data_IF_562167098029
#
_entry.id   IF_562167098029
#
_cell.length_a   1.000
_cell.length_b   1.000
_cell.length_c   1.000
_cell.angle_alpha   90.00
_cell.angle_beta   90.00
_cell.angle_gamma   90.00
#
_symmetry.space_group_name_H-M   'P 1'
#
loop_
_entity.id
_entity.type
_entity.pdbx_description
1 polymer ?
#
# COMPACT_ATOMS: atom_id res chain seq x y z
N UNK A 1 36.77 -36.20 59.90
CA UNK A 1 35.40 -36.06 58.85
C UNK A 1 35.06 -34.49 58.50
N UNK A 2 35.69 -33.40 59.20
CA UNK A 2 34.86 -31.89 58.47
C UNK A 2 35.27 -31.57 57.25
N UNK A 3 36.39 -32.30 56.60
CA UNK A 3 37.43 -31.67 55.52
C UNK A 3 36.49 -31.98 54.19
N UNK A 4 36.16 -33.34 54.50
CA UNK A 4 35.21 -34.24 53.65
C UNK A 4 33.97 -33.30 52.88
N UNK A 5 33.11 -33.05 53.88
CA UNK A 5 31.79 -32.01 53.98
C UNK A 5 31.81 -30.78 53.06
N UNK A 6 32.84 -30.23 53.50
CA UNK A 6 33.38 -28.68 52.37
C UNK A 6 33.70 -28.48 51.62
N UNK A 7 34.49 -30.07 50.83
CA UNK A 7 34.65 -29.95 49.86
C UNK A 7 33.25 -30.58 48.77
N UNK A 8 32.59 -31.58 49.21
CA UNK A 8 31.00 -31.47 48.73
C UNK A 8 30.36 -30.49 48.60
N UNK A 9 30.54 -29.54 49.48
CA UNK A 9 29.52 -28.82 49.42
C UNK A 9 29.91 -27.03 48.34
N UNK A 10 31.25 -27.13 48.00
CA UNK A 10 31.91 -26.70 46.99
C UNK A 10 31.85 -27.14 45.69
N UNK A 11 31.79 -28.23 45.53
CA UNK A 11 31.45 -28.88 44.54
C UNK A 11 29.61 -28.87 43.89
N UNK A 12 29.32 -28.77 44.79
CA UNK A 12 27.76 -28.59 44.41
C UNK A 12 27.62 -27.26 44.00
N UNK A 13 27.88 -26.08 44.99
CA UNK A 13 27.98 -24.98 44.08
C UNK A 13 28.57 -24.66 42.87
N UNK A 14 29.49 -25.32 42.46
CA UNK A 14 30.37 -24.92 41.19
C UNK A 14 28.93 -25.80 40.16
N UNK A 15 28.32 -27.15 40.67
CA UNK A 15 27.64 -27.56 39.56
C UNK A 15 26.24 -26.77 39.30
N UNK A 16 25.55 -26.19 40.83
CA UNK A 16 24.86 -25.89 40.47
C UNK A 16 24.48 -24.38 39.55
N UNK A 17 26.22 -23.50 39.91
CA UNK A 17 26.43 -22.84 38.97
C UNK A 17 26.45 -22.80 37.79
N UNK A 18 27.30 -24.12 37.06
CA UNK A 18 27.03 -24.55 35.80
C UNK A 18 26.05 -24.78 34.64
N UNK A 19 24.94 -25.58 35.57
CA UNK A 19 23.35 -26.03 35.45
C UNK A 19 22.95 -24.43 34.90
N UNK A 20 22.76 -23.26 35.75
CA UNK A 20 22.49 -22.05 35.83
C UNK A 20 22.95 -21.13 34.16
N UNK A 21 24.03 -21.59 34.41
CA UNK A 21 24.84 -20.70 33.48
C UNK A 21 24.33 -21.13 32.30
N UNK A 22 24.22 -22.47 31.95
CA UNK A 22 23.58 -23.57 30.80
C UNK A 22 22.70 -23.20 30.28
N UNK A 23 21.35 -22.84 31.31
CA UNK A 23 20.25 -22.91 31.16
C UNK A 23 20.10 -21.18 30.70
N UNK A 24 20.81 -20.22 30.91
CA UNK A 24 20.64 -19.06 30.99
C UNK A 24 20.98 -18.79 29.12
N UNK A 25 22.05 -19.12 29.00
CA UNK A 25 22.40 -18.97 27.68
C UNK A 25 21.32 -19.86 26.57
N UNK A 26 21.27 -21.20 27.09
CA UNK A 26 19.96 -21.88 26.26
C UNK A 26 18.65 -20.77 26.17
N UNK A 27 18.00 -20.19 27.28
CA UNK A 27 17.46 -19.17 26.95
C UNK A 27 17.34 -18.30 26.02
N UNK A 28 18.31 -17.37 26.08
CA UNK A 28 19.07 -16.42 25.69
C UNK A 28 19.46 -16.71 23.87
N UNK A 29 19.58 -18.18 23.81
CA UNK A 29 19.75 -18.40 22.34
C UNK A 29 18.37 -18.94 21.59
N UNK A 30 17.30 -19.15 22.29
CA UNK A 30 16.05 -19.10 21.71
C UNK A 30 15.42 -17.94 21.58
N UNK A 31 15.08 -17.03 22.59
CA UNK A 31 14.77 -15.97 23.14
C UNK A 31 14.86 -14.95 22.09
N UNK A 32 16.12 -14.49 21.82
CA UNK A 32 16.79 -13.47 20.53
C UNK A 32 16.23 -13.81 19.44
N UNK A 33 16.31 -14.88 19.15
CA UNK A 33 16.08 -14.98 17.70
C UNK A 33 14.52 -14.88 17.28
N UNK A 34 13.86 -15.47 18.15
CA UNK A 34 12.54 -16.05 18.90
C UNK A 34 11.90 -14.13 18.64
N UNK A 35 12.35 -13.08 19.20
CA UNK A 35 12.00 -11.90 19.22
C UNK A 35 12.53 -11.56 17.91
N UNK A 36 13.72 -11.49 17.35
CA UNK A 36 13.79 -10.78 15.99
C UNK A 36 12.95 -11.56 15.41
N UNK A 37 12.61 -12.50 15.11
CA UNK A 37 11.74 -13.35 13.73
C UNK A 37 9.96 -12.76 14.57
N UNK A 38 9.94 -12.54 15.40
CA UNK A 38 9.07 -12.17 15.70
C UNK A 38 8.18 -10.89 15.24
N UNK A 39 9.51 -9.36 15.80
CA UNK A 39 9.50 -8.22 14.94
C UNK A 39 9.83 -8.04 13.60
N UNK A 40 10.48 -9.29 12.76
CA UNK A 40 10.34 -9.15 11.26
C UNK A 40 9.30 -9.26 10.98
N UNK A 41 7.99 -10.63 11.50
CA UNK A 41 6.70 -10.82 10.99
C UNK A 41 6.01 -9.28 12.02
N UNK A 42 6.05 -8.41 12.07
CA UNK A 42 5.37 -7.34 12.24
C UNK A 42 6.07 -6.06 11.62
N UNK A 43 6.60 -5.94 10.50
CA UNK A 43 5.99 -5.49 9.59
C UNK A 43 5.54 -5.99 7.97
N UNK A 44 4.09 -6.04 8.79
CA UNK A 44 3.05 -6.57 7.99
C UNK A 44 2.89 -5.66 7.08
N UNK A 45 2.28 -6.05 5.71
CA UNK A 45 1.65 -4.73 5.12
C UNK A 45 0.07 -4.30 5.67
N UNK A 46 0.14 -3.18 5.55
CA UNK A 46 -1.38 -2.93 6.43
C UNK A 46 -2.18 -2.90 4.91
N UNK A 47 -3.56 -2.55 5.35
CA UNK A 47 -4.55 -2.36 4.26
C UNK A 47 -4.48 -0.58 4.73
N UNK A 48 -3.79 0.39 3.74
CA UNK A 48 -4.40 1.72 4.04
C UNK A 48 -5.68 2.48 3.49
N UNK A 49 -6.06 1.74 2.59
CA UNK A 49 -7.43 2.15 2.08
C UNK A 49 -8.02 0.34 1.29
N UNK A 50 -9.44 0.67 0.94
CA UNK A 50 -9.90 -0.85 0.53
C UNK A 50 -11.37 -0.81 0.52
N UNK A 51 -11.42 0.31 -0.76
CA UNK A 51 -13.19 0.06 -0.88
C UNK A 51 -13.26 -0.32 -2.45
N UNK A 52 -12.57 -1.59 -2.89
CA UNK A 52 -12.37 -2.57 -3.63
C UNK A 52 -13.84 -3.82 -3.84
N UNK A 53 -14.12 -4.05 -2.59
CA UNK A 53 -14.83 -4.87 -2.06
C UNK A 53 -16.82 -3.85 -2.77
N UNK A 54 -16.69 -2.65 -2.48
CA UNK A 54 -18.21 -1.98 -2.70
C UNK A 54 -18.55 -2.33 -4.19
N UNK A 55 -20.25 -2.66 -4.09
CA UNK A 55 -20.75 -2.76 -5.12
C UNK A 55 -20.35 -2.09 -6.32
N UNK A 56 -20.31 -2.41 -7.75
CA UNK A 56 -20.06 -1.79 -8.72
C UNK A 56 -20.60 -0.81 -8.99
N UNK A 57 -20.57 0.09 -9.41
CA UNK A 57 -21.70 1.54 -9.90
C UNK A 57 -21.13 1.19 -11.27
N UNK A 58 -21.98 0.74 -12.46
CA UNK A 58 -21.73 0.76 -13.76
C UNK A 58 -21.57 1.57 -14.35
N UNK A 59 -22.35 2.68 -14.15
CA UNK A 59 -22.82 4.09 -14.45
C UNK A 59 -21.63 4.90 -13.94
N UNK A 60 -20.53 4.80 -12.91
CA UNK A 60 -19.60 5.55 -12.06
C UNK A 60 -18.38 5.20 -12.74
N UNK A 61 -18.22 5.65 -13.83
CA UNK A 61 -17.12 5.76 -14.69
C UNK A 61 -16.24 7.00 -14.82
N UNK A 62 -15.49 7.11 -14.88
CA UNK A 62 -14.19 8.14 -15.70
C UNK A 62 -13.31 7.64 -16.26
N UNK A 63 -13.57 8.37 -17.31
CA UNK A 63 -12.66 8.29 -18.78
C UNK A 63 -10.98 8.94 -18.56
N UNK A 64 -9.88 8.93 -18.76
CA UNK A 64 -8.98 9.22 -18.67
C UNK A 64 -8.18 9.15 -20.31
N UNK A 65 -8.26 10.10 -20.66
CA UNK A 65 -7.86 10.79 -21.93
C UNK A 65 -6.91 12.21 -22.09
N UNK A 66 -6.81 12.19 -23.22
CA UNK A 66 -5.96 13.54 -23.45
C UNK A 66 -6.75 14.71 -23.30
N UNK A 67 -7.66 14.88 -23.11
CA UNK A 67 -8.73 16.03 -22.58
C UNK A 67 -8.83 15.54 -20.85
N UNK A 68 -8.79 15.17 -20.63
CA UNK A 68 -9.75 14.13 -19.25
C UNK A 68 -8.33 13.32 -18.10
N UNK A 69 -8.04 14.42 -16.85
CA UNK A 69 -7.49 13.61 -15.81
C UNK A 69 -8.36 13.20 -14.63
N UNK A 70 -7.49 12.40 -13.91
CA UNK A 70 -8.13 12.09 -12.78
C UNK A 70 -7.00 12.36 -11.46
N UNK A 71 -7.56 13.08 -10.46
CA UNK A 71 -6.59 13.33 -9.35
C UNK A 71 -7.35 12.79 -8.14
N UNK A 72 -7.13 12.64 -6.96
CA UNK A 72 -7.47 12.10 -5.38
C UNK A 72 -6.94 12.19 -4.45
N UNK A 73 -7.23 12.71 -3.02
CA UNK A 73 -6.61 12.75 -2.21
C UNK A 73 -6.06 11.53 -1.46
N UNK A 74 -5.09 11.27 -0.89
CA UNK A 74 -4.63 9.75 -0.28
C UNK A 74 -3.81 10.41 0.94
N UNK A 75 -4.66 10.38 2.24
CA UNK A 75 -4.11 10.54 3.60
C UNK A 75 -3.16 9.05 3.68
N UNK A 76 -1.82 9.52 4.12
CA UNK A 76 -0.91 7.95 4.32
C UNK A 76 -0.93 7.79 5.71
N UNK A 77 -1.36 6.23 6.25
CA UNK A 77 -1.27 5.90 7.27
C UNK A 77 -0.14 4.77 7.61
N UNK A 78 0.92 4.81 6.54
CA UNK A 78 2.34 3.98 6.90
C UNK A 78 3.20 5.08 5.94
N UNK A 79 4.27 4.47 6.21
CA UNK A 79 5.64 5.00 6.01
C UNK A 79 5.96 4.81 4.33
N UNK A 80 5.46 3.90 4.32
CA UNK A 80 5.50 3.06 2.83
C UNK A 80 4.57 2.66 2.00
N UNK A 81 4.26 3.20 0.78
CA UNK A 81 3.28 3.00 -0.30
C UNK A 81 3.57 1.45 -1.30
N UNK A 82 3.19 0.49 -1.40
CA UNK A 82 4.10 -1.08 -1.46
C UNK A 82 2.96 -1.49 -2.48
N UNK A 83 1.59 -0.43 -2.76
CA UNK A 83 0.66 -1.37 -4.16
C UNK A 83 -0.52 -0.87 -4.03
N UNK A 84 -0.55 0.03 -4.76
CA UNK A 84 -1.83 0.80 -5.61
C UNK A 84 -2.70 -0.09 -6.32
N UNK A 85 -3.56 -0.72 -6.50
CA UNK A 85 -4.66 -1.30 -7.39
C UNK A 85 -5.95 -0.34 -7.46
N UNK A 86 -6.16 -0.33 -8.85
CA UNK A 86 -7.17 0.40 -8.95
C UNK A 86 -8.60 -0.34 -9.89
N UNK A 87 -9.88 -0.35 -10.15
CA UNK A 87 -10.50 -1.14 -10.72
C UNK A 87 -10.68 -0.16 -11.66
N UNK A 88 -10.61 -1.03 -13.03
CA UNK A 88 -10.31 -0.55 -14.43
C UNK A 88 -11.78 -1.10 -15.20
N UNK A 89 -11.96 -0.13 -16.25
CA UNK A 89 -13.34 -0.70 -17.06
C UNK A 89 -12.68 -0.63 -18.64
N UNK A 90 -12.38 -1.73 -19.23
CA UNK A 90 -11.69 -1.45 -20.15
C UNK A 90 -12.82 -1.70 -21.69
N UNK A 91 -14.15 -1.58 -21.77
CA UNK A 91 -14.98 -1.32 -22.96
C UNK A 91 -14.97 -3.15 -23.38
N UNK A 92 -15.47 -2.97 -24.54
CA UNK A 92 -15.78 -4.04 -25.76
C UNK A 92 -14.19 -3.54 -26.38
N UNK A 93 -13.23 -2.62 -26.17
CA UNK A 93 -12.13 -2.38 -27.29
C UNK A 93 -10.73 -2.79 -26.41
N UNK A 94 -10.19 -3.45 -27.06
CA UNK A 94 -8.74 -3.19 -26.94
C UNK A 94 -7.99 -2.18 -26.67
N UNK A 95 -7.82 -1.63 -25.80
CA UNK A 95 -7.26 0.07 -25.69
C UNK A 95 -5.11 -0.13 -25.53
N UNK A 96 -4.78 0.38 -26.13
CA UNK A 96 -3.08 0.42 -25.91
C UNK A 96 -3.05 2.01 -26.18
N UNK A 97 -2.64 1.99 -24.76
CA UNK A 97 -2.27 3.08 -24.16
C UNK A 97 -1.09 3.35 -22.97
N UNK A 98 -0.68 4.73 -22.88
CA UNK A 98 0.44 4.37 -21.28
C UNK A 98 -0.30 5.35 -20.57
N UNK A 99 -0.55 5.04 -19.63
CA UNK A 99 -1.22 6.13 -18.47
C UNK A 99 0.08 6.66 -17.52
N UNK A 100 0.75 7.47 -17.75
CA UNK A 100 0.99 8.41 -16.42
C UNK A 100 0.52 8.17 -14.59
N UNK A 101 1.50 8.02 -14.11
CA UNK A 101 0.89 8.24 -12.47
C UNK A 101 1.43 8.58 -11.70
N UNK A 102 1.42 9.97 -11.24
CA UNK A 102 2.14 10.54 -10.35
C UNK A 102 1.48 10.51 -8.86
N UNK A 103 2.65 10.51 -7.68
CA UNK A 103 2.02 10.75 -6.60
C UNK A 103 2.62 11.97 -5.80
N UNK A 104 2.02 13.54 -5.29
CA UNK A 104 2.34 14.76 -5.48
C UNK A 104 2.04 14.75 -3.79
N UNK A 105 2.98 15.67 -3.49
CA UNK A 105 3.21 15.87 -1.79
C UNK A 105 2.45 17.05 -1.99
N UNK A 106 1.17 17.33 -1.22
CA UNK A 106 -0.02 18.22 -1.64
C UNK A 106 0.66 19.74 -0.53
N UNK A 107 1.43 19.61 0.51
CA UNK A 107 2.20 20.39 1.06
C UNK A 107 3.34 21.63 0.55
N UNK A 108 4.25 20.29 -0.19
CA UNK A 108 5.26 20.82 -0.87
C UNK A 108 5.16 21.57 -2.40
N UNK A 109 4.31 20.29 -3.19
CA UNK A 109 4.09 20.46 -4.73
C UNK A 109 5.05 19.50 -5.54
N UNK A 110 5.86 18.64 -4.77
CA UNK A 110 6.89 17.84 -5.31
C UNK A 110 6.48 16.65 -5.44
N UNK A 111 6.72 15.79 -7.08
CA UNK A 111 6.53 14.67 -7.13
C UNK A 111 7.28 13.81 -6.47
N UNK A 112 6.76 12.81 -5.39
CA UNK A 112 7.44 12.04 -4.95
C UNK A 112 7.36 10.30 -5.78
N UNK A 113 6.50 10.18 -6.65
CA UNK A 113 7.00 8.69 -7.83
C UNK A 113 5.76 9.77 -8.80
N UNK A 114 6.34 9.27 -9.90
CA UNK A 114 6.13 9.48 -10.82
C UNK A 114 6.50 7.80 -11.81
N UNK A 115 5.58 7.36 -12.27
CA UNK A 115 5.42 6.12 -13.03
C UNK A 115 4.59 5.70 -14.50
N UNK A 116 5.10 4.89 -15.30
CA UNK A 116 4.39 4.93 -16.78
C UNK A 116 3.33 3.46 -15.81
N UNK A 117 2.28 3.29 -16.77
CA UNK A 117 1.59 1.85 -16.69
C UNK A 117 0.92 1.82 -18.28
N UNK A 118 1.56 0.90 -18.84
CA UNK A 118 0.84 0.31 -20.24
C UNK A 118 -0.66 -0.09 -19.78
N UNK A 119 -1.64 -0.04 -20.63
CA UNK A 119 -2.62 -0.84 -20.90
C UNK A 119 -3.17 -1.92 -21.12
N UNK A 120 -2.03 -2.68 -22.13
CA UNK A 120 -2.15 -3.67 -23.14
C UNK A 120 -2.28 -4.99 -22.47
N UNK A 121 -2.00 -5.38 -21.01
CA UNK A 121 -2.25 -5.86 -19.91
C UNK A 121 -3.51 -6.28 -19.14
N UNK A 122 -4.55 -4.94 -20.00
CA UNK A 122 -5.66 -4.68 -18.78
C UNK A 122 -6.88 -5.21 -19.92
N UNK A 123 -6.85 -6.93 -19.70
CA UNK A 123 -7.44 -7.77 -20.79
C UNK A 123 -9.05 -8.37 -20.33
N UNK A 124 -9.35 -8.04 -18.85
CA UNK A 124 -10.28 -8.28 -17.99
C UNK A 124 -11.61 -6.96 -17.60
N UNK A 125 -12.59 -6.77 -18.12
CA UNK A 125 -13.34 -5.33 -17.78
C UNK A 125 -13.47 -5.93 -16.03
N UNK A 126 -13.93 -4.69 -15.66
CA UNK A 126 -13.99 -4.91 -13.82
C UNK A 126 -12.95 -5.31 -12.86
N UNK A 127 -11.78 -5.32 -13.36
CA UNK A 127 -10.69 -6.07 -12.94
C UNK A 127 -9.60 -5.15 -11.77
N UNK A 128 -9.24 -5.13 -10.79
CA UNK A 128 -8.26 -4.58 -10.32
C UNK A 128 -6.98 -5.01 -10.73
N UNK A 129 -6.17 -3.79 -11.26
CA UNK A 129 -4.85 -3.61 -12.07
C UNK A 129 -3.93 -2.43 -10.57
N UNK A 130 -2.56 -3.33 -11.16
CA UNK A 130 -1.55 -2.28 -10.02
C UNK A 130 -1.07 -1.55 -10.80
N UNK A 131 -1.11 -0.31 -10.33
CA UNK A 131 -0.71 1.14 -10.93
C UNK A 131 0.41 1.53 -10.37
N UNK A 132 1.05 0.73 -9.38
CA UNK A 132 2.70 1.15 -8.53
C UNK A 132 3.83 -0.31 -9.34
N UNK A 133 4.66 0.43 -9.87
CA UNK A 133 5.76 -0.98 -9.93
C UNK A 133 6.68 -1.28 -9.22
N UNK A 134 6.36 -0.06 -8.31
CA UNK A 134 7.88 -0.06 -7.21
C UNK A 134 6.90 -0.03 -5.39
N UNK A 135 8.26 -0.10 -4.38
CA UNK A 135 7.71 1.34 -3.09
C UNK A 135 7.78 2.54 -3.18
N UNK A 136 7.03 2.94 -2.64
CA UNK A 136 7.29 4.68 -2.46
C UNK A 136 7.53 5.04 -1.09
N UNK A 137 8.23 5.43 -0.83
CA UNK A 137 8.41 5.95 0.43
C UNK A 137 7.96 7.55 0.77
N UNK A 138 7.08 7.57 1.75
CA UNK A 138 5.80 8.67 2.16
C UNK A 138 5.97 8.94 3.42
N UNK A 139 5.58 9.79 4.08
CA UNK A 139 5.14 10.46 5.43
C UNK A 139 3.77 10.28 6.30
N UNK A 140 3.86 9.21 6.98
CA UNK A 140 2.33 9.19 8.11
C UNK A 140 2.23 9.78 8.45
N UNK A 141 0.84 9.99 8.32
CA UNK A 141 -0.16 11.25 8.45
C UNK A 141 -0.23 12.43 7.09
N UNK A 142 1.12 12.12 6.37
CA UNK A 142 0.76 13.38 5.47
C UNK A 142 -0.32 12.69 4.16
N UNK A 143 -0.75 13.90 3.41
CA UNK A 143 -1.87 13.77 2.30
C UNK A 143 -1.06 14.06 1.28
N UNK A 144 -1.37 12.87 0.34
CA UNK A 144 -0.74 13.44 -1.08
C UNK A 144 -1.66 13.17 -2.29
N UNK A 145 -1.59 13.86 -3.48
CA UNK A 145 -2.66 13.91 -4.48
C UNK A 145 -1.95 13.02 -5.24
N UNK A 146 -2.95 11.61 -5.62
CA UNK A 146 -2.98 10.28 -6.72
C UNK A 146 -3.31 11.32 -7.83
N UNK A 147 -2.28 11.68 -9.04
CA UNK A 147 -2.89 12.01 -10.12
C UNK A 147 -2.72 10.75 -11.25
N UNK A 148 -3.70 10.72 -12.21
CA UNK A 148 -3.42 9.70 -13.59
C UNK A 148 -3.98 10.34 -14.57
N UNK A 149 -3.53 10.38 -15.53
CA UNK A 149 -3.32 11.25 -16.64
C UNK A 149 -3.06 10.28 -18.33
N UNK A 150 -3.54 10.84 -19.70
CA UNK A 150 -3.07 9.30 -20.13
C UNK A 150 -2.77 10.60 -21.81
N UNK A 151 -1.96 10.19 -22.70
CA UNK A 151 -2.02 10.81 -24.04
C UNK A 151 -2.58 10.43 -25.26
N UNK A 152 -4.07 9.39 -24.36
CA UNK A 152 -5.10 8.64 -25.84
C UNK A 152 -5.66 9.67 -26.43
N UNK A 153 -5.85 9.69 -27.18
CA UNK A 153 -7.33 10.56 -27.93
C UNK A 153 -8.23 10.92 -27.56
N UNK A 154 -9.32 11.62 -26.93
CA UNK A 154 -10.26 12.06 -26.29
C UNK A 154 -11.67 10.93 -27.14
N UNK A 155 -11.98 10.34 -26.26
CA UNK A 155 -13.14 9.25 -25.97
C UNK A 155 -12.95 7.74 -26.47
N UNK A 156 -10.91 7.72 -26.64
CA UNK A 156 -10.47 6.49 -26.65
C UNK A 156 -9.33 6.06 -25.33
N UNK A 157 -9.50 6.43 -24.53
CA UNK A 157 -8.65 6.79 -22.97
C UNK A 157 -9.60 4.90 -22.23
N UNK A 158 -8.36 4.73 -21.51
CA UNK A 158 -9.31 3.47 -20.23
C UNK A 158 -10.04 4.27 -19.76
N UNK A 159 -11.04 3.93 -18.73
CA UNK A 159 -12.29 4.11 -17.84
C UNK A 159 -11.53 3.39 -16.52
N UNK A 160 -11.75 4.78 -15.70
CA UNK A 160 -11.67 4.39 -14.00
C UNK A 160 -12.97 3.95 -13.13
N UNK A 161 -13.36 2.99 -12.68
CA UNK A 161 -14.39 2.73 -11.79
C UNK A 161 -14.04 3.82 -10.44
N UNK A 162 -15.34 4.01 -10.17
CA UNK A 162 -15.47 5.16 -8.65
C UNK A 162 -16.55 4.38 -8.26
N UNK A 163 -16.82 5.04 -7.13
CA UNK A 163 -17.70 4.59 -5.84
C UNK A 163 -18.12 5.70 -4.81
N UNK A 164 -19.63 5.78 -5.11
CA UNK A 164 -19.99 7.39 -4.32
C UNK A 164 -19.28 7.21 -3.28
N UNK A 165 -18.98 8.47 -2.59
CA UNK A 165 -18.05 8.57 -1.71
C UNK A 165 -18.87 9.48 -0.49
N UNK A 166 -18.82 9.78 1.15
CA UNK A 166 -19.25 10.40 1.64
C UNK A 166 -18.68 11.72 1.75
N UNK A 167 -18.95 12.49 2.16
CA UNK A 167 -18.68 14.20 1.69
C UNK A 167 -17.02 14.60 1.93
N UNK A 168 -16.30 13.69 2.29
CA UNK A 168 -14.64 14.33 3.24
C UNK A 168 -13.91 14.06 2.10
N UNK A 169 -14.24 13.02 0.95
CA UNK A 169 -12.84 12.17 0.10
C UNK A 169 -13.75 12.94 -1.69
N UNK A 170 -13.26 14.08 -1.70
CA UNK A 170 -13.33 14.39 -3.55
C UNK A 170 -12.92 13.70 -4.15
N UNK A 171 -13.20 13.13 -5.24
CA UNK A 171 -12.39 12.88 -6.23
C UNK A 171 -12.14 13.60 -7.21
N UNK A 172 -11.25 14.87 -7.59
CA UNK A 172 -11.46 15.91 -8.88
C UNK A 172 -10.74 15.23 -9.87
N UNK A 173 -12.27 15.11 -10.80
CA UNK A 173 -11.68 15.13 -12.19
C UNK A 173 -11.37 16.36 -12.97
N UNK A 174 -10.56 16.77 -13.56
CA UNK A 174 -9.85 17.43 -14.50
C UNK A 174 -10.65 17.38 -15.66
N UNK A 175 -11.87 17.71 -16.14
CA UNK A 175 -12.25 17.57 -17.20
C UNK A 175 -12.79 19.46 -17.72
N UNK A 176 -12.38 19.25 -19.17
CA UNK A 176 -12.81 20.74 -19.51
C UNK A 176 -14.58 20.75 -19.44
N UNK A 177 -15.16 19.79 -19.44
CA UNK A 177 -16.84 19.18 -19.08
C UNK A 177 -16.82 19.16 -17.35
N UNK A 178 -16.84 19.69 -16.98
CA UNK A 178 -16.81 19.73 -15.50
C UNK A 178 -19.01 19.84 -15.18
N UNK A 179 -19.47 19.10 -15.83
CA UNK A 179 -21.21 18.20 -15.62
C UNK A 179 -20.83 17.09 -14.48
N UNK A 180 -21.09 18.13 -12.92
CA UNK A 180 -21.35 17.59 -12.03
C UNK A 180 -21.19 15.74 -11.94
N UNK A 181 -20.11 15.61 -11.68
CA UNK A 181 -20.09 14.05 -11.04
C UNK A 181 -20.33 14.16 -9.24
N UNK A 182 -21.36 13.24 -8.51
CA UNK A 182 -21.41 13.06 -7.28
C UNK A 182 -19.92 12.67 -6.32
N UNK A 183 -20.21 13.45 -5.57
CA UNK A 183 -19.00 12.94 -4.67
C UNK A 183 -18.69 11.48 -5.13
N UNK A 184 -17.83 11.18 -5.65
CA UNK A 184 -17.08 10.20 -6.00
C UNK A 184 -15.69 10.35 -5.87
N UNK A 185 -15.12 8.75 -5.65
CA UNK A 185 -13.96 8.16 -5.08
C UNK A 185 -13.29 7.11 -6.06
N UNK A 186 -12.34 7.24 -6.24
CA UNK A 186 -11.87 5.87 -7.01
C UNK A 186 -12.06 4.77 -6.61
N UNK A 187 -12.46 3.00 -6.87
CA UNK A 187 -12.71 2.14 -6.87
C UNK A 187 -11.01 1.45 -6.30
N UNK A 188 -10.33 1.21 -5.52
CA UNK A 188 -9.22 1.06 -5.32
C UNK A 188 -8.45 -0.06 -4.23
N UNK A 189 -7.42 -0.67 -4.23
CA UNK A 189 -6.99 -0.94 -3.05
C UNK A 189 -5.54 -0.85 -2.75
N UNK A 190 -5.31 0.30 -1.76
CA UNK A 190 -3.68 0.71 -1.35
C UNK A 190 -3.41 -0.25 -0.24
N UNK A 191 -1.86 -0.54 0.10
CA UNK A 191 -1.47 -0.97 0.55
C UNK A 191 -0.09 -0.58 0.68
N UNK A 192 0.60 -0.38 2.36
CA UNK A 192 1.87 -0.24 2.65
C UNK A 192 2.41 -0.61 3.52
N UNK A 193 3.25 -0.28 4.31
CA UNK A 193 4.09 -0.57 5.23
C UNK A 193 4.17 0.40 6.46
N UNK A 194 4.39 -0.35 7.64
CA UNK A 194 4.77 0.47 8.36
C UNK A 194 6.56 0.67 8.98
#
# INVERSE_FOLDING_TARGET
PKYHIRKGTEIAKGLVWQIRAAFLVRVFAFVIPASICALGMFQGKIVLLDNSRQDLEPDNIIQVDESSSVSQDLTMEGSVLSNLKIRVYTGEKSISDTLTVELIDKETGDVVYQGEKETDGFTTNSALYSFFGEKVSVEKGKTYELRISSEAEEGSGIGLYCVTADSETQLLAETEARDELPASRLQMRVTGEQ
#
